data_IF_080799560574
#
_entry.id   IF_080799560574
#
_cell.length_a   1.000
_cell.length_b   1.000
_cell.length_c   1.000
_cell.angle_alpha   90.00
_cell.angle_beta   90.00
_cell.angle_gamma   90.00
#
_symmetry.space_group_name_H-M   'P 1'
#
loop_
_entity.id
_entity.type
_entity.pdbx_description
1 polymer ?
#
# COMPACT_ATOMS: atom_id res chain seq x y z
N UNK A 1 11.99 -0.07 7.90
CA UNK A 1 11.68 0.64 8.83
C UNK A 1 10.87 1.71 7.64
N UNK A 2 11.99 2.43 6.87
CA UNK A 2 11.00 3.55 6.38
C UNK A 2 9.85 3.47 5.76
N UNK A 3 9.51 2.45 4.71
CA UNK A 3 9.16 1.50 4.46
C UNK A 3 7.58 1.72 5.27
N UNK A 4 7.67 0.73 6.03
CA UNK A 4 6.37 0.63 7.50
C UNK A 4 6.03 1.82 7.76
N UNK A 5 6.87 3.22 7.81
CA UNK A 5 6.42 4.32 9.00
C UNK A 5 5.67 4.91 7.44
N UNK A 6 6.36 5.22 6.99
CA UNK A 6 5.79 5.79 5.03
C UNK A 6 4.37 5.17 4.77
N UNK A 7 4.96 3.57 4.44
CA UNK A 7 2.76 3.43 4.18
C UNK A 7 2.07 3.46 5.65
N UNK A 8 2.12 3.70 6.97
CA UNK A 8 1.39 3.83 8.05
C UNK A 8 0.57 5.27 7.71
N UNK A 9 1.71 6.08 6.94
CA UNK A 9 1.38 7.81 6.85
C UNK A 9 0.33 7.59 5.98
N UNK A 10 0.34 7.09 4.73
CA UNK A 10 0.03 6.99 3.91
C UNK A 10 -1.37 6.64 4.22
N UNK A 11 -1.10 5.35 5.18
CA UNK A 11 -3.08 5.11 5.71
C UNK A 11 -3.37 6.28 5.98
N UNK A 12 -2.85 6.91 7.02
CA UNK A 12 -3.46 7.79 7.50
C UNK A 12 -3.67 9.22 6.70
N UNK A 13 -3.06 9.71 5.75
CA UNK A 13 -3.36 10.20 4.66
C UNK A 13 -4.57 10.23 4.14
N UNK A 14 -4.66 8.90 3.79
CA UNK A 14 -6.20 8.46 3.24
C UNK A 14 -7.39 8.27 4.20
N UNK A 15 -7.35 8.25 5.09
CA UNK A 15 -8.31 8.27 6.57
C UNK A 15 -8.61 9.61 6.56
N UNK A 16 -7.46 10.51 6.60
CA UNK A 16 -7.82 12.09 6.44
C UNK A 16 -8.64 12.48 5.56
N UNK A 17 -8.20 12.10 4.54
CA UNK A 17 -8.54 11.90 2.95
C UNK A 17 -10.09 11.55 2.77
N UNK A 18 -10.59 10.45 3.48
CA UNK A 18 -11.67 10.08 3.72
C UNK A 18 -12.89 10.66 4.86
N UNK A 19 -12.46 11.03 5.55
CA UNK A 19 -12.92 12.11 6.82
C UNK A 19 -13.32 13.51 6.39
N UNK A 20 -12.13 14.14 5.93
CA UNK A 20 -12.14 15.55 5.67
C UNK A 20 -12.48 15.70 3.97
N UNK A 21 -12.80 15.34 3.83
CA UNK A 21 -13.43 15.64 1.32
C UNK A 21 -13.25 16.83 1.17
N UNK A 22 -14.24 17.89 1.85
CA UNK A 22 -14.70 19.01 1.37
C UNK A 22 -13.01 20.09 1.52
N UNK A 23 -12.03 19.98 2.45
CA UNK A 23 -11.24 20.58 2.48
C UNK A 23 -9.97 20.14 2.45
N UNK A 24 -9.79 18.62 1.72
CA UNK A 24 -8.44 17.80 1.73
C UNK A 24 -8.12 18.90 0.66
N UNK A 25 -8.48 19.06 -1.01
CA UNK A 25 -7.79 20.19 -2.14
C UNK A 25 -6.71 20.67 -1.88
N UNK A 26 -7.05 21.67 -0.05
CA UNK A 26 -6.05 22.99 0.03
C UNK A 26 -5.35 22.25 0.88
N UNK A 27 -5.43 21.46 1.38
CA UNK A 27 -4.34 20.62 2.16
C UNK A 27 -3.01 18.94 2.29
N UNK A 28 -4.15 18.73 1.00
CA UNK A 28 -3.74 16.90 0.89
C UNK A 28 -1.83 17.46 0.18
N UNK A 29 -1.09 18.21 -0.61
CA UNK A 29 0.11 18.29 -0.66
C UNK A 29 1.02 18.60 0.79
N UNK A 30 0.50 19.85 1.44
CA UNK A 30 1.03 20.14 2.43
C UNK A 30 1.27 18.54 3.85
N UNK A 31 0.17 17.70 4.01
CA UNK A 31 0.34 17.05 4.40
C UNK A 31 1.10 15.99 3.72
N UNK A 32 1.08 15.28 2.43
CA UNK A 32 2.40 14.71 2.57
C UNK A 32 3.90 14.76 2.52
N UNK A 33 3.86 16.25 2.60
CA UNK A 33 5.65 16.81 2.70
C UNK A 33 5.98 16.22 4.03
N UNK A 34 4.74 16.85 5.00
CA UNK A 34 5.27 16.82 6.49
C UNK A 34 5.11 15.25 6.73
N UNK A 35 4.32 14.60 5.72
CA UNK A 35 4.65 13.02 6.09
C UNK A 35 5.93 12.25 5.67
N UNK A 36 6.21 12.60 5.00
CA UNK A 36 7.75 12.50 4.09
C UNK A 36 8.67 12.98 5.19
N UNK A 37 8.42 13.90 5.42
CA UNK A 37 9.80 14.54 6.48
C UNK A 37 9.52 14.03 7.67
N UNK A 38 8.31 13.39 8.41
CA UNK A 38 8.18 12.59 9.31
C UNK A 38 8.93 10.97 9.47
N UNK A 39 8.75 10.78 8.19
CA UNK A 39 9.28 9.24 7.59
C UNK A 39 10.64 9.16 8.15
N UNK A 40 11.33 10.26 6.86
CA UNK A 40 12.74 10.12 7.08
C UNK A 40 13.32 10.42 8.47
N UNK A 41 13.15 11.75 9.62
CA UNK A 41 13.73 11.67 10.70
C UNK A 41 13.41 10.50 11.46
N UNK A 42 12.13 9.84 11.64
CA UNK A 42 12.01 8.81 12.46
C UNK A 42 12.89 7.63 12.26
N UNK A 43 13.05 7.45 10.34
CA UNK A 43 13.94 6.10 10.64
C UNK A 43 15.42 6.81 10.94
N UNK A 44 15.87 8.01 10.48
CA UNK A 44 17.06 8.30 11.09
C UNK A 44 17.07 8.29 12.78
N UNK A 45 16.25 8.84 13.75
CA UNK A 45 16.49 8.34 14.79
C UNK A 45 16.07 6.66 15.19
N UNK A 46 15.70 6.11 14.67
CA UNK A 46 15.82 4.75 15.09
C UNK A 46 16.65 3.84 14.46
N UNK A 47 17.05 4.26 13.08
CA UNK A 47 18.75 3.17 12.73
C UNK A 47 19.78 4.07 13.85
N UNK A 48 19.98 5.40 14.08
CA UNK A 48 20.78 5.42 15.05
C UNK A 48 20.85 5.24 16.48
N UNK A 49 19.57 4.83 16.74
CA UNK A 49 19.26 4.41 18.28
C UNK A 49 19.80 2.63 18.21
N UNK A 50 19.66 2.23 17.07
CA UNK A 50 20.29 0.62 16.59
C UNK A 50 21.22 0.51 17.02
N UNK A 51 22.30 1.46 16.56
CA UNK A 51 23.71 1.70 16.31
C UNK A 51 24.36 1.86 17.49
N UNK A 52 23.52 2.80 18.31
CA UNK A 52 24.51 3.31 19.40
C UNK A 52 25.26 2.33 20.41
N UNK A 53 24.87 1.11 20.43
CA UNK A 53 25.67 0.14 20.92
C UNK A 53 26.48 -0.76 20.16
N UNK A 54 26.56 -0.69 18.73
CA UNK A 54 27.52 -1.59 18.17
C UNK A 54 29.40 -1.39 18.41
N UNK A 55 30.28 -2.46 18.64
CA UNK A 55 31.17 -2.43 18.43
C UNK A 55 31.91 -2.87 17.51
N UNK A 56 31.65 -1.26 16.78
CA UNK A 56 32.62 -1.62 15.02
C UNK A 56 34.40 -2.21 15.15
N UNK A 57 34.83 -2.44 16.16
CA UNK A 57 35.86 -3.08 16.29
C UNK A 57 35.87 -4.69 16.34
N UNK A 58 34.46 -5.41 16.28
CA UNK A 58 34.70 -6.76 15.96
C UNK A 58 34.12 -6.56 14.36
N UNK A 59 35.08 -8.21 13.53
CA UNK A 59 34.64 -8.08 12.51
C UNK A 59 33.53 -8.55 12.49
N UNK A 60 32.41 -8.03 11.80
CA UNK A 60 30.93 -8.47 11.25
C UNK A 60 30.85 -9.26 9.61
N UNK A 61 29.66 -10.22 9.96
CA UNK A 61 30.18 -11.27 8.50
C UNK A 61 29.62 -10.51 7.42
N UNK A 62 28.11 -8.95 7.53
CA UNK A 62 27.54 -8.39 6.78
C UNK A 62 27.45 -7.14 7.34
N UNK A 63 27.28 -5.90 6.36
CA UNK A 63 27.07 -4.87 6.81
C UNK A 63 25.33 -4.31 7.81
N UNK A 64 24.68 -5.37 8.00
CA UNK A 64 23.68 -5.49 8.74
C UNK A 64 23.38 -6.34 9.72
N UNK A 65 24.68 -7.00 10.04
CA UNK A 65 24.80 -8.21 11.29
C UNK A 65 24.48 -7.83 12.44
N UNK A 66 23.83 -7.90 13.05
CA UNK A 66 23.32 -7.86 14.52
C UNK A 66 24.43 -8.14 15.70
N UNK A 67 25.53 -7.48 15.69
CA UNK A 67 26.42 -7.84 17.09
C UNK A 67 25.26 -8.70 18.40
N UNK A 68 26.24 -9.47 18.50
CA UNK A 68 25.30 -10.32 19.82
C UNK A 68 24.54 -9.94 20.84
N UNK A 69 25.28 -8.16 21.33
CA UNK A 69 25.30 -7.52 22.15
C UNK A 69 23.83 -6.42 21.14
N UNK A 70 23.64 -6.28 20.10
CA UNK A 70 22.49 -5.39 19.51
C UNK A 70 21.61 -6.42 19.18
N UNK A 71 20.88 -7.65 18.97
CA UNK A 71 20.53 -8.93 19.03
C UNK A 71 19.35 -8.67 19.71
N UNK A 72 19.36 -7.93 20.73
CA UNK A 72 18.10 -8.09 21.33
C UNK A 72 16.96 -6.90 20.91
N UNK A 73 17.87 -5.60 20.78
CA UNK A 73 17.21 -4.18 20.31
C UNK A 73 16.36 -4.70 18.73
N UNK A 74 17.76 -5.60 17.96
CA UNK A 74 17.10 -5.68 16.82
C UNK A 74 15.90 -6.35 16.77
N UNK A 75 15.83 -7.32 17.89
CA UNK A 75 14.40 -8.11 18.31
C UNK A 75 12.99 -7.58 18.07
N UNK A 76 13.32 -6.47 19.23
CA UNK A 76 12.60 -5.53 19.51
C UNK A 76 11.78 -4.45 18.24
N UNK A 77 12.76 -4.14 17.64
CA UNK A 77 12.47 -3.29 16.63
C UNK A 77 12.11 -4.10 15.68
N UNK A 78 11.85 -5.61 15.21
CA UNK A 78 11.65 -6.11 13.91
C UNK A 78 10.15 -6.91 14.61
N UNK A 79 9.92 -7.35 16.11
CA UNK A 79 8.37 -7.20 16.55
C UNK A 79 7.77 -6.10 16.65
N UNK A 80 8.65 -4.94 17.13
CA UNK A 80 7.85 -3.66 16.68
C UNK A 80 7.09 -3.14 15.25
N UNK A 81 8.21 -3.32 14.15
CA UNK A 81 7.75 -3.38 12.91
C UNK A 81 6.91 -4.22 12.46
N UNK A 82 7.10 -5.45 12.91
CA UNK A 82 5.73 -6.47 12.44
C UNK A 82 4.41 -5.45 13.37
N UNK A 83 4.07 -5.30 14.28
CA UNK A 83 2.71 -4.54 14.72
C UNK A 83 2.23 -3.49 13.82
N UNK A 84 3.08 -3.04 13.89
CA UNK A 84 2.83 -1.58 12.65
C UNK A 84 2.22 -2.15 11.35
N UNK A 85 3.08 -2.85 10.92
CA UNK A 85 2.59 -3.17 9.52
C UNK A 85 1.50 -4.37 9.46
N UNK A 86 1.19 -4.89 10.94
CA UNK A 86 -0.21 -5.25 10.62
C UNK A 86 -1.29 -4.21 11.12
N UNK A 87 -1.39 -3.40 11.79
CA UNK A 87 -2.27 -2.28 12.18
C UNK A 87 -2.30 -1.18 11.15
N UNK A 88 -1.36 -0.77 10.09
CA UNK A 88 -1.39 -0.87 8.55
C UNK A 88 -2.31 -1.60 7.83
N UNK A 89 -2.39 -2.87 8.17
CA UNK A 89 -3.19 -3.41 7.27
C UNK A 89 -4.65 -3.49 7.62
N UNK A 90 -5.11 -3.27 8.88
CA UNK A 90 -6.23 -3.36 9.35
C UNK A 90 -6.79 -2.15 9.35
N UNK A 91 -5.80 -0.89 8.79
CA UNK A 91 -6.19 0.30 8.56
C UNK A 91 -6.62 0.34 7.26
N UNK A 92 -5.94 0.05 6.18
CA UNK A 92 -6.10 0.01 4.88
C UNK A 92 -7.35 -1.19 4.34
N UNK A 93 -7.49 -2.21 5.83
CA UNK A 93 -9.44 -2.77 5.18
C UNK A 93 -10.58 -2.20 5.42
N UNK A 94 -10.00 -1.56 6.74
CA UNK A 94 -11.44 -0.79 7.24
C UNK A 94 -11.29 0.33 6.48
N UNK A 95 -10.33 1.31 5.90
CA UNK A 95 -10.62 2.09 4.55
C UNK A 95 -11.11 1.65 3.69
N UNK A 96 -10.90 0.65 3.27
CA UNK A 96 -11.62 -0.09 1.77
C UNK A 96 -13.22 -0.11 1.95
N UNK A 97 -13.01 -0.80 3.32
CA UNK A 97 -14.79 -1.23 3.52
C UNK A 97 -15.76 0.22 3.81
N UNK A 98 -14.93 1.22 4.10
CA UNK A 98 -15.73 2.64 4.19
C UNK A 98 -15.95 3.29 3.51
N UNK A 99 -14.87 3.10 2.27
CA UNK A 99 -14.87 3.55 0.42
C UNK A 99 -16.35 2.88 0.00
N UNK A 100 -16.12 1.59 -0.22
CA UNK A 100 -17.12 1.05 -0.67
C UNK A 100 -18.72 0.99 -0.35
N UNK A 101 -18.62 1.10 0.93
CA UNK A 101 -19.91 1.63 1.53
C UNK A 101 -19.54 2.72 1.39
N UNK A 102 -19.36 4.33 1.08
CA UNK A 102 -19.65 5.23 0.43
C UNK A 102 -19.92 5.36 -1.10
N UNK A 103 -18.99 4.37 -1.56
CA UNK A 103 -19.60 4.40 -3.00
C UNK A 103 -20.96 4.06 -3.80
N UNK A 104 -21.12 3.17 -2.23
CA UNK A 104 -22.54 2.35 -3.01
C UNK A 104 -24.02 3.49 -2.67
N UNK A 105 -23.36 4.45 -1.68
CA UNK A 105 -24.81 5.43 -1.53
C UNK A 105 -24.15 6.59 -2.60
N UNK A 106 -25.84 6.59 -3.61
CA UNK A 106 -26.04 7.34 -4.58
C UNK A 106 -25.74 8.82 -4.52
N UNK A 107 -25.64 9.35 -3.08
CA UNK A 107 -25.95 10.62 -3.05
C UNK A 107 -24.70 11.45 -2.92
N UNK A 108 -23.49 11.52 -3.84
CA UNK A 108 -22.73 12.35 -3.64
C UNK A 108 -22.49 13.37 -4.92
N UNK A 109 -22.35 14.58 -4.38
CA UNK A 109 -21.63 15.62 -5.23
C UNK A 109 -20.36 14.91 -6.09
N UNK A 110 -20.00 15.65 -7.41
CA UNK A 110 -18.84 15.21 -8.46
C UNK A 110 -17.69 15.09 -7.42
N UNK A 111 -17.50 15.98 -6.55
CA UNK A 111 -15.94 16.62 -6.14
C UNK A 111 -16.07 15.24 -5.23
N UNK A 112 -16.86 14.90 -4.33
CA UNK A 112 -16.70 13.75 -3.28
C UNK A 112 -16.77 12.28 -4.11
N UNK A 113 -17.61 12.47 -5.07
CA UNK A 113 -17.35 11.29 -6.05
C UNK A 113 -15.81 10.82 -6.50
N UNK A 114 -15.47 11.75 -7.03
CA UNK A 114 -13.80 11.76 -7.40
C UNK A 114 -12.79 11.33 -6.16
N UNK A 115 -12.55 12.10 -5.32
CA UNK A 115 -12.23 12.16 -4.25
C UNK A 115 -11.99 10.59 -3.29
N UNK A 116 -13.38 9.98 -3.48
CA UNK A 116 -13.52 8.18 -2.95
C UNK A 116 -12.86 7.05 -3.81
N UNK A 117 -13.27 7.38 -5.45
CA UNK A 117 -12.61 6.71 -6.40
C UNK A 117 -11.36 6.74 -6.41
N UNK A 118 -10.49 8.18 -6.51
CA UNK A 118 -9.04 8.52 -6.44
C UNK A 118 -8.45 7.46 -5.19
N UNK A 119 -9.30 7.26 -3.85
CA UNK A 119 -8.84 6.58 -2.64
C UNK A 119 -9.14 5.02 -2.81
N UNK A 120 -10.01 4.92 -3.38
CA UNK A 120 -9.72 3.17 -3.68
C UNK A 120 -9.33 2.75 -4.81
N UNK A 121 -9.03 3.65 -5.67
CA UNK A 121 -7.85 3.22 -6.78
C UNK A 121 -6.37 2.89 -6.14
N UNK A 122 -6.05 4.00 -4.81
CA UNK A 122 -5.37 3.72 -4.11
C UNK A 122 -4.76 2.92 -3.07
N UNK A 123 -5.80 2.85 -2.51
CA UNK A 123 -6.10 1.74 -1.68
C UNK A 123 -5.80 -0.03 -2.47
N UNK A 124 -6.49 -0.43 -3.49
CA UNK A 124 -6.02 -1.12 -4.11
C UNK A 124 -4.94 -1.69 -4.62
N UNK A 125 -3.72 -0.18 -4.52
CA UNK A 125 -2.70 -0.83 -5.04
C UNK A 125 -1.78 -0.71 -3.96
N UNK A 126 -1.98 -0.09 -2.97
CA UNK A 126 -1.24 -0.23 -1.79
C UNK A 126 -1.79 -1.62 -1.15
N UNK A 127 -2.79 -2.38 -0.94
CA UNK A 127 -3.23 -3.44 -0.28
C UNK A 127 -2.51 -4.85 -0.36
N UNK A 128 -2.13 -4.91 -2.07
CA UNK A 128 -1.01 -5.75 -2.28
C UNK A 128 0.03 -5.89 -1.74
N UNK A 129 0.84 -4.93 -1.95
CA UNK A 129 2.00 -4.61 -0.95
C UNK A 129 2.37 -4.70 0.61
N UNK A 130 1.09 -3.89 0.71
CA UNK A 130 1.43 -4.13 2.49
C UNK A 130 1.15 -5.93 2.86
N UNK A 131 -0.38 -6.33 2.12
CA UNK A 131 -0.11 -7.80 2.36
C UNK A 131 1.13 -8.45 2.38
N UNK A 132 1.93 -8.12 1.01
CA UNK A 132 3.32 -9.24 0.88
C UNK A 132 4.06 -8.78 1.73
N UNK A 133 3.92 -7.20 2.40
CA UNK A 133 5.19 -6.68 3.47
C UNK A 133 4.65 -7.63 4.73
N UNK A 134 3.28 -7.38 4.75
CA UNK A 134 3.02 -8.13 6.65
C UNK A 134 3.68 -9.72 6.14
N UNK A 135 2.98 -10.24 4.80
CA UNK A 135 3.44 -11.84 5.37
C UNK A 135 5.06 -11.90 5.14
N UNK A 136 5.69 -11.14 4.63
CA UNK A 136 7.47 -11.17 4.94
C UNK A 136 7.90 -10.76 6.10
N UNK A 137 7.55 -10.07 7.16
CA UNK A 137 7.85 -9.62 8.54
C UNK A 137 6.99 -9.94 9.50
N UNK A 138 5.75 -10.94 9.02
CA UNK A 138 5.39 -11.60 9.60
C UNK A 138 6.21 -13.50 9.94
N UNK A 139 6.67 -13.92 8.75
CA UNK A 139 7.72 -14.73 8.27
C UNK A 139 9.00 -14.77 9.30
N UNK A 140 9.81 -13.74 9.09
CA UNK A 140 11.20 -13.01 9.45
C UNK A 140 10.57 -13.51 10.97
N UNK A 141 9.99 -12.40 11.61
CA UNK A 141 9.22 -12.22 13.11
C UNK A 141 9.29 -13.29 13.52
N UNK A 142 8.03 -14.34 13.07
CA UNK A 142 8.30 -15.47 13.82
C UNK A 142 9.65 -16.67 13.76
N UNK A 143 10.41 -16.72 12.52
CA UNK A 143 11.45 -17.17 12.75
C UNK A 143 12.13 -16.88 13.81
N UNK A 144 12.61 -15.64 13.83
CA UNK A 144 13.14 -14.79 14.89
C UNK A 144 13.04 -15.14 16.29
N UNK A 145 11.91 -14.93 16.68
CA UNK A 145 11.01 -15.68 17.51
C UNK A 145 11.13 -17.33 18.26
N UNK A 146 11.16 -17.91 17.10
CA UNK A 146 11.46 -19.18 17.71
C UNK A 146 12.99 -19.53 18.09
N UNK A 147 13.72 -19.06 16.77
CA UNK A 147 15.29 -18.83 17.11
C UNK A 147 15.84 -18.42 18.65
N UNK A 148 15.11 -16.91 18.98
CA UNK A 148 15.05 -17.11 20.37
C UNK A 148 14.84 -17.86 21.49
N UNK A 149 13.52 -18.34 21.29
CA UNK A 149 13.05 -19.58 22.11
C UNK A 149 14.25 -20.38 22.60
N UNK A 150 14.71 -21.01 21.39
CA UNK A 150 15.90 -21.70 21.48
C UNK A 150 17.34 -21.31 21.74
N UNK A 151 17.75 -19.90 21.75
CA UNK A 151 18.48 -20.04 21.61
C UNK A 151 20.29 -20.05 23.01
N UNK A 152 19.26 -20.69 24.35
CA UNK A 152 20.23 -21.62 25.07
C UNK A 152 20.93 -22.97 24.58
N UNK A 153 19.91 -23.86 22.77
CA UNK A 153 20.54 -24.96 22.96
C UNK A 153 21.28 -25.01 21.25
N UNK A 154 21.30 -23.12 21.06
CA UNK A 154 22.06 -23.29 19.64
C UNK A 154 23.29 -22.88 19.50
N UNK A 155 24.30 -23.68 18.79
CA UNK A 155 25.65 -22.41 18.85
C UNK A 155 25.53 -20.96 18.18
N UNK A 156 26.24 -20.36 18.54
CA UNK A 156 26.41 -19.21 18.00
C UNK A 156 26.77 -18.42 16.19
N UNK A 157 26.92 -20.21 15.93
CA UNK A 157 27.60 -19.97 14.70
C UNK A 157 25.85 -19.86 13.64
N UNK A 158 25.35 -20.99 14.52
CA UNK A 158 24.29 -21.71 13.83
C UNK A 158 23.05 -20.52 14.17
N UNK A 159 23.30 -20.27 15.16
CA UNK A 159 22.02 -18.92 14.70
C UNK A 159 22.36 -17.29 14.46
N UNK A 160 23.57 -17.29 13.75
CA UNK A 160 23.84 -16.40 13.03
C UNK A 160 23.40 -16.74 11.24
N UNK A 161 23.86 -18.07 10.68
CA UNK A 161 23.55 -18.02 9.50
C UNK A 161 22.28 -18.84 9.56
N UNK A 162 21.38 -18.99 10.45
CA UNK A 162 20.18 -18.67 10.42
C UNK A 162 19.26 -17.49 10.31
N UNK A 163 19.54 -16.57 10.90
CA UNK A 163 19.07 -15.39 10.98
C UNK A 163 19.54 -14.21 9.54
N UNK A 164 20.78 -15.13 9.26
CA UNK A 164 21.04 -14.29 7.92
C UNK A 164 19.93 -15.11 6.48
N UNK A 165 20.01 -16.24 6.80
CA UNK A 165 19.22 -17.33 5.65
C UNK A 165 17.68 -16.28 5.50
N UNK A 166 17.20 -16.21 7.21
CA UNK A 166 15.75 -15.63 6.68
C UNK A 166 15.60 -14.19 6.63
N UNK A 167 16.78 -13.46 6.90
CA UNK A 167 16.57 -12.11 6.35
C UNK A 167 15.85 -11.46 5.26
N UNK A 168 14.20 -11.27 5.51
CA UNK A 168 13.65 -10.93 4.18
C UNK A 168 14.08 -9.72 3.68
N UNK A 169 14.51 -8.97 3.66
CA UNK A 169 14.94 -7.19 3.08
C UNK A 169 15.29 -7.71 1.87
N UNK A 170 16.61 -8.50 1.64
CA UNK A 170 16.57 -8.83 -0.03
C UNK A 170 15.40 -9.25 -0.86
N UNK A 171 14.75 -10.27 -0.74
CA UNK A 171 13.45 -10.67 -1.19
C UNK A 171 12.48 -9.82 -1.56
N UNK A 172 12.24 -9.27 -0.40
CA UNK A 172 11.40 -7.71 -0.53
C UNK A 172 11.84 -6.54 -2.20
N UNK A 173 13.00 -6.55 -1.48
CA UNK A 173 13.35 -5.41 -2.54
C UNK A 173 13.44 -5.64 -3.94
N UNK A 174 13.79 -6.77 -3.98
CA UNK A 174 13.74 -7.77 -5.33
C UNK A 174 12.13 -8.00 -6.57
N UNK A 175 11.41 -8.12 -5.47
CA UNK A 175 9.64 -8.65 -5.20
C UNK A 175 9.10 -7.40 -5.45
N UNK A 176 9.57 -6.08 -4.64
CA UNK A 176 8.51 -4.85 -4.62
C UNK A 176 8.58 -4.28 -6.12
N UNK A 177 9.77 -4.36 -6.99
CA UNK A 177 9.50 -3.73 -8.25
C UNK A 177 8.63 -4.33 -9.28
N UNK A 178 8.58 -5.97 -9.37
CA UNK A 178 7.95 -6.11 -9.87
C UNK A 178 6.90 -6.34 -9.64
N UNK A 179 6.01 -6.22 -8.74
CA UNK A 179 4.72 -6.22 -7.97
C UNK A 179 4.24 -4.86 -8.25
N UNK A 180 5.12 -3.95 -8.12
CA UNK A 180 4.42 -2.30 -8.64
C UNK A 180 4.57 -2.17 -10.11
N UNK A 181 5.10 -3.07 -10.67
CA UNK A 181 4.90 -2.79 -11.94
C UNK A 181 3.57 -3.70 -12.52
N UNK A 182 3.58 -4.84 -11.91
CA UNK A 182 2.59 -5.67 -12.40
C UNK A 182 1.18 -4.96 -12.56
N UNK A 183 1.20 -4.06 -11.06
CA UNK A 183 0.08 -3.44 -10.49
C UNK A 183 -0.35 -2.14 -11.46
N UNK A 184 0.84 -1.28 -11.57
CA UNK A 184 0.98 -0.45 -13.04
C UNK A 184 0.28 -0.68 -14.17
N UNK A 185 0.55 -1.87 -14.48
CA UNK A 185 0.25 -2.83 -15.61
C UNK A 185 -1.50 -2.68 -15.74
N UNK A 186 -1.55 -3.89 -14.48
CA UNK A 186 -3.17 -3.75 -14.31
C UNK A 186 -3.82 -2.91 -13.77
N UNK A 187 -3.64 -1.87 -13.56
CA UNK A 187 -4.43 -0.32 -13.65
C UNK A 187 -4.49 0.10 -14.71
N UNK A 188 -3.52 0.32 -16.06
CA UNK A 188 -3.71 0.75 -16.93
C UNK A 188 -4.71 0.35 -17.81
N UNK A 189 -4.80 -1.62 -17.67
CA UNK A 189 -5.93 -2.43 -18.30
C UNK A 189 -7.24 -1.92 -17.86
N UNK A 190 -7.22 -1.40 -16.36
CA UNK A 190 -8.59 -1.34 -16.42
C UNK A 190 -9.03 -0.09 -16.48
N UNK A 191 -8.56 1.06 -16.54
CA UNK A 191 -8.73 2.23 -17.25
C UNK A 191 -8.99 2.32 -18.29
N UNK A 192 -8.54 1.54 -19.18
CA UNK A 192 -8.53 1.26 -20.72
C UNK A 192 -9.89 0.45 -20.99
N UNK A 193 -10.20 -0.45 -20.27
CA UNK A 193 -11.29 -1.08 -20.64
C UNK A 193 -12.94 -0.24 -20.20
N UNK A 194 -12.34 0.54 -19.19
CA UNK A 194 -13.55 1.43 -18.39
C UNK A 194 -14.18 2.22 -19.45
N UNK A 195 -12.88 2.98 -19.99
CA UNK A 195 -12.92 3.86 -21.14
C UNK A 195 -13.78 3.15 -22.54
N UNK A 196 -13.44 2.09 -23.06
CA UNK A 196 -13.63 1.35 -24.20
C UNK A 196 -15.74 1.26 -23.84
N UNK A 197 -15.73 0.73 -22.55
CA UNK A 197 -16.69 0.80 -22.14
C UNK A 197 -17.77 1.69 -22.26
N UNK A 198 -17.27 2.70 -21.76
CA UNK A 198 -18.02 4.41 -21.78
C UNK A 198 -17.91 5.01 -23.22
N UNK A 199 -17.56 4.57 -23.98
CA UNK A 199 -17.30 4.97 -25.78
C UNK A 199 -18.28 3.93 -26.38
N UNK A 200 -18.05 2.86 -26.22
CA UNK A 200 -18.88 2.02 -26.36
C UNK A 200 -20.81 2.13 -26.17
N UNK A 201 -21.02 2.23 -24.69
CA UNK A 201 -22.52 2.88 -24.39
C UNK A 201 -22.40 4.20 -25.00
N UNK A 202 -21.51 5.09 -25.46
CA UNK A 202 -22.44 6.76 -26.00
C UNK A 202 -22.30 6.31 -27.39
N UNK A 203 -21.58 5.33 -27.87
CA UNK A 203 -21.67 4.76 -29.85
C UNK A 203 -23.31 4.36 -29.69
N UNK A 204 -23.46 3.41 -28.69
CA UNK A 204 -24.93 2.45 -28.53
C UNK A 204 -25.83 3.42 -28.75
N UNK A 205 -26.18 4.55 -27.33
CA UNK A 205 -26.77 5.37 -27.06
C UNK A 205 -26.98 6.45 -28.47
N UNK A 206 -25.99 7.08 -28.84
CA UNK A 206 -26.40 7.59 -29.99
C UNK A 206 -26.84 7.19 -31.21
N UNK A 207 -26.36 6.05 -31.65
CA UNK A 207 -27.07 4.77 -32.93
C UNK A 207 -28.64 4.33 -32.00
N UNK A 208 -28.88 4.65 -31.36
CA UNK A 208 -30.29 4.46 -30.81
C UNK A 208 -31.12 5.86 -31.21
N UNK A 209 -30.86 6.75 -30.57
CA UNK A 209 -30.98 8.23 -30.71
C UNK A 209 -30.83 8.49 -32.41
N UNK A 210 -30.13 8.11 -33.24
CA UNK A 210 -30.24 8.45 -34.82
C UNK A 210 -30.86 7.52 -35.71
N UNK A 211 -31.39 5.90 -34.79
CA UNK A 211 -32.02 4.94 -35.72
C UNK A 211 -33.57 5.86 -35.26
N UNK A 212 -33.95 6.26 -34.23
CA UNK A 212 -35.10 6.43 -33.66
C UNK A 212 -35.74 7.91 -34.63
N UNK A 213 -34.71 8.65 -34.93
CA UNK A 213 -35.14 9.41 -35.70
C UNK A 213 -35.53 9.15 -37.23
N UNK A 214 -34.93 8.57 -37.54
CA UNK A 214 -34.78 7.88 -39.10
C UNK A 214 -36.32 7.19 -39.42
N UNK A 215 -36.59 6.46 -38.07
CA UNK A 215 -37.95 5.55 -38.00
C UNK A 215 -38.91 6.97 -38.03
N UNK A 216 -39.25 7.89 -37.03
CA UNK A 216 -39.96 9.04 -37.28
C UNK A 216 -40.35 9.57 -38.64
N UNK A 217 -38.92 10.06 -38.90
CA UNK A 217 -39.17 10.67 -40.57
C UNK A 217 -39.71 9.66 -41.72
N UNK A 218 -39.08 8.23 -41.59
CA UNK A 218 -39.94 7.98 -42.45
C UNK A 218 -41.10 6.77 -41.98
N UNK A 219 -41.76 7.10 -41.06
CA UNK A 219 -43.11 7.27 -40.71
C UNK A 219 -44.00 8.20 -41.22
N UNK A 220 -43.57 9.50 -40.98
CA UNK A 220 -44.17 10.57 -41.74
C UNK A 220 -43.40 10.91 -42.99
N UNK A 221 -43.46 10.27 -43.80
CA UNK A 221 -43.03 10.05 -45.19
C UNK A 221 -44.53 9.03 -46.07
N UNK A 222 -44.37 8.16 -44.79
CA UNK A 222 -45.38 7.12 -45.39
C UNK A 222 -46.62 7.50 -45.04
N UNK A 223 -47.19 8.73 -43.96
CA UNK A 223 -48.89 9.28 -43.65
C UNK A 223 -48.74 10.08 -45.16
N UNK A 224 -47.84 10.29 -45.95
CA UNK A 224 -48.45 11.23 -47.11
C UNK A 224 -48.81 11.08 -48.19
N UNK A 225 -48.78 9.55 -48.27
CA UNK A 225 -49.24 8.76 -49.33
C UNK A 225 -50.50 8.03 -49.14
#
# INVERSE_FOLDING_TARGET
MKENVFQFTMVVERAIALWKREHYDKFGLKLGIVSASISIIASVVFTSWALRADDFTKPAAYCSAATVTSAGRVTVLVFSLCGVDVLTLIGILVLYIFNDIALKRKIFDLQSSYQLRENICVIRFILPLTVFQTICYLIFSASTGVISLFESSVSLLTYRTLFAAFYVIPYYTMIAPILIWFIIRWSQQLKQSRLRRLKMQNTDGKEVYFRTYADMWNSELSNKH
#
